data_IF_303089255343
#
_entry.id   IF_303089255343
#
_cell.length_a   1.000
_cell.length_b   1.000
_cell.length_c   1.000
_cell.angle_alpha   90.00
_cell.angle_beta   90.00
_cell.angle_gamma   90.00
#
_symmetry.space_group_name_H-M   'P 1'
#
loop_
_entity.id
_entity.type
_entity.pdbx_description
1 polymer ?
#
# COMPACT_ATOMS: atom_id res chain seq x y z
N UNK A 1 12.75 -1.61 10.54
CA UNK A 1 11.47 -1.61 11.62
C UNK A 1 10.49 -1.62 10.10
N UNK A 2 9.22 -2.77 10.10
CA UNK A 2 8.44 -2.52 8.92
C UNK A 2 7.41 -1.88 9.75
N UNK A 3 6.37 -1.29 8.52
CA UNK A 3 5.21 -0.09 8.72
C UNK A 3 4.45 -0.46 8.27
N UNK A 4 2.65 -0.09 8.69
CA UNK A 4 1.51 -0.69 7.52
C UNK A 4 2.07 0.54 6.55
N UNK A 5 2.03 -0.01 5.12
CA UNK A 5 1.80 0.84 4.14
C UNK A 5 0.06 0.65 3.33
N UNK A 6 -0.37 1.53 2.52
CA UNK A 6 -1.10 1.86 2.04
C UNK A 6 -0.28 2.36 0.04
N UNK A 7 -0.31 1.20 -0.63
CA UNK A 7 -0.04 1.81 -1.84
C UNK A 7 -1.35 1.53 -2.93
N UNK A 8 -1.13 3.10 -3.47
CA UNK A 8 -2.18 3.33 -4.68
C UNK A 8 -1.69 2.95 -6.17
N UNK A 9 -2.23 2.73 -6.85
CA UNK A 9 -1.85 2.30 -8.37
C UNK A 9 -2.41 2.98 -8.84
N UNK A 10 -1.75 3.04 -10.29
CA UNK A 10 -2.36 4.30 -11.30
C UNK A 10 -3.78 3.26 -12.33
N UNK A 11 -4.37 4.16 -12.47
CA UNK A 11 -5.56 3.70 -13.44
C UNK A 11 -5.37 2.52 -14.26
N UNK A 12 -4.39 2.94 -15.25
CA UNK A 12 -3.63 2.18 -16.65
C UNK A 12 -3.20 0.95 -16.08
N UNK A 13 -3.03 0.87 -14.50
CA UNK A 13 -2.81 -0.55 -14.25
C UNK A 13 -3.70 -1.07 -13.33
N UNK A 14 -4.63 -0.90 -13.22
CA UNK A 14 -6.06 -1.68 -12.18
C UNK A 14 -6.28 -3.29 -12.95
N UNK A 15 -6.09 -3.14 -14.35
CA UNK A 15 -6.55 -4.39 -14.57
C UNK A 15 -5.19 -5.52 -14.63
N UNK A 16 -4.29 -4.97 -14.40
CA UNK A 16 -2.48 -5.46 -14.22
C UNK A 16 -2.08 -5.02 -12.21
N UNK A 17 -3.31 -4.97 -11.46
CA UNK A 17 -2.92 -4.49 -10.19
C UNK A 17 -2.44 -6.11 -9.83
N UNK A 18 -2.54 -7.20 -9.40
CA UNK A 18 -1.95 -8.40 -9.39
C UNK A 18 -0.38 -8.38 -9.91
N UNK A 19 0.02 -7.65 -10.83
CA UNK A 19 0.95 -7.77 -11.35
C UNK A 19 2.11 -6.61 -10.69
N UNK A 20 1.22 -5.85 -10.40
CA UNK A 20 1.71 -4.60 -9.09
C UNK A 20 1.91 -5.08 -8.03
N UNK A 21 1.04 -6.03 -7.42
CA UNK A 21 1.15 -6.62 -5.92
C UNK A 21 2.55 -7.53 -5.92
N UNK A 22 2.55 -8.52 -7.18
CA UNK A 22 4.07 -9.52 -6.92
C UNK A 22 4.82 -8.76 -7.40
N UNK A 23 5.14 -7.40 -7.89
CA UNK A 23 6.54 -6.53 -7.92
C UNK A 23 6.86 -5.89 -6.52
N UNK A 24 5.79 -6.11 -5.77
CA UNK A 24 5.84 -5.02 -4.70
C UNK A 24 6.24 -6.09 -3.50
N UNK A 25 5.79 -7.60 -3.83
CA UNK A 25 6.54 -8.47 -3.17
C UNK A 25 7.82 -8.76 -3.48
N UNK A 26 8.13 -8.97 -4.15
CA UNK A 26 9.55 -9.11 -4.90
C UNK A 26 10.74 -7.61 -4.41
N UNK A 27 10.00 -6.83 -3.97
CA UNK A 27 10.91 -5.86 -3.16
C UNK A 27 10.90 -5.91 -1.81
N UNK A 28 9.82 -6.70 -1.06
CA UNK A 28 9.82 -6.81 0.33
C UNK A 28 8.48 -6.36 0.73
N UNK A 29 8.06 -5.91 0.23
CA UNK A 29 6.23 -5.79 0.72
C UNK A 29 5.44 -6.81 0.77
N UNK A 30 4.95 -7.19 1.69
CA UNK A 30 4.17 -8.46 2.78
C UNK A 30 2.96 -7.76 2.29
N UNK A 31 2.62 -8.07 1.33
CA UNK A 31 0.74 -7.69 1.05
C UNK A 31 0.31 -8.14 1.28
N UNK A 32 -0.97 -7.42 2.44
CA UNK A 32 -1.51 -8.10 3.05
C UNK A 32 -3.22 -8.19 2.62
N UNK A 33 -3.39 -6.84 1.91
CA UNK A 33 -5.09 -6.92 1.06
C UNK A 33 -4.84 -6.36 -0.45
N UNK A 34 -5.39 -6.76 -1.50
CA UNK A 34 -5.54 -5.79 -2.80
C UNK A 34 -7.30 -5.56 -2.98
N UNK A 35 -7.25 -4.30 -3.19
CA UNK A 35 -8.54 -3.62 -3.30
C UNK A 35 -8.63 -2.91 -4.71
N UNK A 36 -8.50 -4.09 -5.85
CA UNK A 36 -8.58 -4.27 -7.01
C UNK A 36 -9.61 -3.08 -7.84
N UNK A 37 -10.96 -2.97 -7.10
CA UNK A 37 -12.08 -2.21 -8.00
C UNK A 37 -11.61 -0.42 -7.43
N UNK A 38 -10.43 -0.81 -6.40
CA UNK A 38 -10.52 0.82 -6.02
C UNK A 38 -8.65 1.04 -6.46
N UNK A 39 -7.79 0.61 -6.86
CA UNK A 39 -6.50 0.58 -6.92
C UNK A 39 -5.78 0.89 -5.65
N UNK A 40 -5.99 -0.23 -4.51
CA UNK A 40 -5.36 0.32 -3.64
C UNK A 40 -4.43 -1.35 -3.49
N UNK A 41 -3.46 -1.74 -2.62
CA UNK A 41 -2.78 -2.71 -1.86
C UNK A 41 -2.74 -2.47 -0.27
N UNK A 42 -3.03 -2.90 0.01
CA UNK A 42 -2.41 -2.99 1.72
C UNK A 42 -1.09 -4.03 2.05
N UNK A 43 -0.58 -3.80 2.90
CA UNK A 43 0.67 -4.66 3.70
C UNK A 43 1.48 -3.57 4.36
N UNK A 44 2.62 -4.63 4.79
CA UNK A 44 3.58 -4.54 5.76
C UNK A 44 4.94 -4.35 4.76
N UNK A 45 5.86 -3.06 4.94
CA UNK A 45 6.84 -2.63 4.21
C UNK A 45 8.03 -2.04 5.10
N UNK A 46 9.49 -3.06 5.01
CA UNK A 46 10.27 -2.06 5.86
C UNK A 46 10.26 -0.81 5.26
N UNK A 47 10.75 0.46 6.49
CA UNK A 47 11.34 1.62 5.71
C UNK A 47 12.46 2.08 4.96
N UNK A 48 13.28 1.14 5.00
CA UNK A 48 14.35 0.77 3.95
C UNK A 48 14.04 0.54 2.19
N UNK A 49 13.06 0.06 2.49
CA UNK A 49 11.85 -0.89 1.00
C UNK A 49 11.22 0.84 0.20
N UNK A 50 10.85 1.58 1.18
CA UNK A 50 9.93 2.21 0.39
C UNK A 50 9.96 3.50 -0.71
N UNK A 51 11.76 3.89 -0.36
CA UNK A 51 11.79 4.45 -2.21
C UNK A 51 11.34 3.32 -3.23
N UNK A 52 12.16 2.09 -3.39
CA UNK A 52 12.02 1.16 -3.98
C UNK A 52 10.76 0.57 -4.32
N UNK A 53 9.66 0.46 -3.27
CA UNK A 53 8.17 0.56 -3.28
C UNK A 53 7.67 1.57 -4.39
N UNK A 54 8.16 2.78 -3.93
CA UNK A 54 7.43 3.93 -5.06
C UNK A 54 7.72 4.14 -6.21
N UNK A 55 9.15 3.23 -6.50
CA UNK A 55 10.27 3.16 -7.96
C UNK A 55 9.62 2.08 -8.91
N UNK A 56 8.56 1.14 -8.40
CA UNK A 56 7.60 -0.09 -9.18
C UNK A 56 6.52 0.74 -10.00
N UNK A 57 6.61 0.29 -11.19
CA UNK A 57 6.14 0.83 -12.41
C UNK A 57 4.90 0.59 -12.52
N UNK A 58 3.65 1.46 -12.05
CA UNK A 58 2.31 1.46 -11.63
C UNK A 58 2.04 1.61 -9.98
N UNK A 59 3.03 1.99 -9.45
CA UNK A 59 2.54 2.93 -8.41
C UNK A 59 2.19 4.30 -8.40
N UNK A 60 0.88 4.77 -7.95
CA UNK A 60 0.82 6.12 -8.03
C UNK A 60 1.20 6.76 -6.93
N UNK A 61 1.22 6.13 -5.64
CA UNK A 61 1.59 6.36 -4.25
C UNK A 61 1.87 5.21 -3.15
N UNK A 62 2.75 5.38 -2.64
CA UNK A 62 2.80 4.79 -1.08
C UNK A 62 3.23 5.49 0.02
N UNK A 63 2.02 5.25 1.03
CA UNK A 63 1.56 6.18 2.10
C UNK A 63 1.98 4.79 3.15
N UNK A 64 2.19 5.62 4.19
CA UNK A 64 2.02 4.67 5.57
C UNK A 64 1.11 4.63 5.92
N UNK A 65 0.46 3.42 6.46
CA UNK A 65 -0.77 3.53 7.29
C UNK A 65 -0.50 3.97 8.83
N UNK A 66 -1.44 5.15 8.82
CA UNK A 66 -1.33 5.32 10.32
C UNK A 66 -2.83 4.90 10.77
N UNK A 67 -2.52 4.59 11.95
CA UNK A 67 -3.26 4.15 12.89
C UNK A 67 -4.64 5.18 13.17
N UNK A 68 -5.45 6.02 12.46
CA UNK A 68 -6.23 7.16 12.37
C UNK A 68 -7.10 6.26 14.18
N UNK A 69 -6.50 7.11 15.24
CA UNK A 69 -7.25 6.36 16.79
C UNK A 69 -8.34 7.55 16.76
N UNK A 70 -9.91 7.24 16.23
CA UNK A 70 -10.71 8.44 16.42
C UNK A 70 -10.77 8.32 18.18
N UNK A 71 -10.89 9.12 18.82
CA UNK A 71 -11.25 9.61 20.15
C UNK A 71 -12.62 9.23 20.71
N UNK A 72 -13.24 8.20 21.45
CA UNK A 72 -14.17 8.19 21.61
C UNK A 72 -14.79 9.46 22.44
N UNK A 73 -15.99 9.39 21.50
CA UNK A 73 -17.04 10.57 21.21
C UNK A 73 -17.45 10.62 22.58
N UNK A 74 -17.09 11.27 23.57
CA UNK A 74 -18.04 12.29 24.61
C UNK A 74 -19.35 12.09 24.65
N UNK A 75 -20.48 11.10 24.58
CA UNK A 75 -21.87 10.98 24.65
C UNK A 75 -22.29 11.91 25.52
N UNK A 76 -22.55 13.51 25.04
CA UNK A 76 -23.41 13.61 26.36
C UNK A 76 -24.79 13.84 26.27
#
# INVERSE_FOLDING_TARGET
>A
MAEEVVVTVHDEWLDHIDTVAQRLRRVGMRVDRVLEFVGVITGVLERDHFDAARAVPGVAAVERGETVRIPPGETQ
#
